data_IF_346070089955
#
_entry.id   IF_346070089955
#
_cell.length_a   1.000
_cell.length_b   1.000
_cell.length_c   1.000
_cell.angle_alpha   90.00
_cell.angle_beta   90.00
_cell.angle_gamma   90.00
#
_symmetry.space_group_name_H-M   'P 1'
#
loop_
_entity.id
_entity.type
_entity.pdbx_description
1 polymer ?
#
# COMPACT_ATOMS: atom_id res chain seq x y z
N UNK A 1 -4.80 13.56 -2.73
CA UNK A 1 -5.93 14.71 -2.62
C UNK A 1 -6.45 15.06 -3.59
N UNK A 2 -7.41 16.00 -4.18
CA UNK A 2 -7.93 16.73 -5.18
C UNK A 2 -6.65 16.42 -6.64
N UNK A 3 -5.21 16.34 -6.20
CA UNK A 3 -4.61 16.87 -7.27
C UNK A 3 -4.04 14.95 -7.74
N UNK A 4 -4.71 14.61 -7.14
CA UNK A 4 -4.58 12.86 -7.34
C UNK A 4 -3.30 12.24 -6.90
N UNK A 5 -2.40 12.69 -5.88
CA UNK A 5 -1.18 12.41 -4.66
C UNK A 5 -2.20 11.68 -3.75
N UNK A 6 -1.56 10.27 -3.84
CA UNK A 6 -1.43 9.34 -2.56
C UNK A 6 -0.69 9.97 -1.02
N UNK A 7 -1.92 9.96 -0.10
CA UNK A 7 -1.37 10.86 1.12
C UNK A 7 -0.62 10.31 2.24
N UNK A 8 0.28 10.08 2.80
CA UNK A 8 0.12 8.89 3.69
C UNK A 8 -0.78 8.75 4.97
N UNK A 9 -0.70 7.89 5.66
CA UNK A 9 -1.78 7.46 6.51
C UNK A 9 -1.07 6.72 7.90
N UNK A 10 -2.08 6.96 9.10
CA UNK A 10 -1.73 6.65 10.15
C UNK A 10 -1.47 5.40 10.77
N UNK A 11 -0.65 4.66 11.33
CA UNK A 11 -0.49 3.09 11.40
C UNK A 11 -0.22 2.28 10.03
N UNK A 12 -0.12 2.64 9.39
CA UNK A 12 0.11 1.88 8.05
C UNK A 12 1.15 0.45 8.42
N UNK A 13 1.91 0.10 9.11
CA UNK A 13 2.39 -0.72 8.60
C UNK A 13 1.43 -1.87 10.40
N UNK A 14 1.07 -1.69 10.83
CA UNK A 14 -0.27 -2.29 11.69
C UNK A 14 -1.31 -2.98 10.83
N UNK A 15 -1.99 -1.86 9.99
CA UNK A 15 -2.78 -1.79 9.03
C UNK A 15 -2.04 -3.26 7.88
N UNK A 16 -1.55 -3.17 7.44
CA UNK A 16 -0.83 -4.25 6.33
C UNK A 16 -0.44 -5.68 7.26
N UNK A 17 -0.10 -5.57 8.09
CA UNK A 17 0.30 -6.99 9.17
C UNK A 17 -0.81 -7.23 9.74
N UNK A 18 -1.78 -6.74 9.49
CA UNK A 18 -3.73 -7.18 10.12
C UNK A 18 -3.86 -7.69 8.70
N UNK A 19 -3.93 -6.81 7.63
CA UNK A 19 -4.33 -7.56 6.25
C UNK A 19 -3.99 -8.98 5.57
N UNK A 20 -2.11 -8.89 6.06
CA UNK A 20 -1.88 -10.39 5.54
C UNK A 20 -2.37 -11.31 6.45
N UNK A 21 -2.57 -11.26 8.08
CA UNK A 21 -3.70 -12.28 8.67
C UNK A 21 -4.56 -12.70 8.42
N UNK A 22 -5.35 -11.97 7.37
CA UNK A 22 -6.71 -12.04 6.90
C UNK A 22 -6.48 -12.76 5.50
N UNK A 23 -5.50 -13.06 5.20
CA UNK A 23 -5.07 -13.77 4.23
C UNK A 23 -5.14 -12.45 2.48
N UNK A 24 -4.86 -11.99 2.62
CA UNK A 24 -4.84 -10.69 1.75
C UNK A 24 -2.99 -11.23 1.22
N UNK A 25 -2.90 -11.07 -0.41
CA UNK A 25 -1.93 -11.17 -0.81
C UNK A 25 -0.77 -9.69 -1.37
N UNK A 26 -1.92 -9.00 -1.62
CA UNK A 26 -1.28 -8.43 -2.42
C UNK A 26 -1.70 -6.33 -1.79
N UNK A 27 -0.96 -5.86 -1.69
CA UNK A 27 -1.63 -4.13 -0.87
C UNK A 27 -0.73 -3.15 -1.58
N UNK A 28 -1.61 -2.23 -2.28
CA UNK A 28 -1.52 -1.08 -2.84
C UNK A 28 -1.49 0.27 -2.16
N UNK A 29 -0.26 0.66 -1.51
CA UNK A 29 -0.27 1.67 -0.25
C UNK A 29 0.13 3.10 -0.56
N UNK A 30 0.46 4.00 0.19
CA UNK A 30 1.15 5.79 -0.18
C UNK A 30 2.83 5.02 0.01
N UNK A 31 3.20 5.58 -1.07
CA UNK A 31 5.01 4.90 -0.58
C UNK A 31 5.87 5.33 0.43
N UNK A 32 5.14 6.80 0.69
CA UNK A 32 5.48 6.94 3.16
C UNK A 32 4.86 6.28 3.37
N UNK A 33 4.47 5.29 3.59
CA UNK A 33 3.67 4.33 4.20
C UNK A 33 4.54 2.74 3.87
N UNK A 34 5.40 3.10 2.93
CA UNK A 34 6.06 1.83 2.37
C UNK A 34 6.97 0.84 4.02
N UNK A 35 6.85 -0.48 3.92
CA UNK A 35 7.28 -0.89 5.12
C UNK A 35 9.15 -1.04 5.00
N UNK A 36 9.59 -1.12 5.94
CA UNK A 36 11.35 -1.31 6.07
C UNK A 36 11.73 -2.37 6.01
N UNK A 37 10.62 -3.60 6.37
CA UNK A 37 10.67 -4.76 5.92
C UNK A 37 9.86 -5.12 5.53
N UNK A 38 10.29 -6.24 4.33
CA UNK A 38 9.06 -7.70 3.64
C UNK A 38 7.83 -7.73 4.55
N UNK A 39 7.11 -7.86 4.00
CA UNK A 39 5.31 -8.40 4.86
C UNK A 39 5.46 -9.74 4.51
N UNK A 40 5.12 -10.52 5.02
CA UNK A 40 5.33 -12.22 4.37
C UNK A 40 4.48 -12.68 4.11
N UNK A 41 4.51 -13.10 3.07
CA UNK A 41 2.82 -13.55 2.15
C UNK A 41 2.12 -12.51 2.12
N UNK A 42 2.81 -11.21 1.59
CA UNK A 42 2.06 -9.96 0.65
C UNK A 42 2.99 -9.52 -0.14
N UNK A 43 2.42 -9.05 -0.86
CA UNK A 43 3.03 -8.22 -1.75
C UNK A 43 3.10 -6.60 -1.84
N UNK A 44 3.98 -5.80 -1.54
CA UNK A 44 3.44 -4.25 -1.31
C UNK A 44 3.91 -3.72 -3.02
N UNK A 45 2.90 -2.84 -3.36
CA UNK A 45 2.84 -1.63 -4.52
C UNK A 45 2.71 -0.28 -4.11
N UNK A 46 4.16 0.39 -3.96
CA UNK A 46 3.72 1.72 -3.15
C UNK A 46 3.64 2.61 -4.18
N UNK A 47 3.01 3.50 -4.19
CA UNK A 47 2.80 4.61 -5.37
C UNK A 47 2.63 5.68 -4.68
N UNK A 48 2.94 6.72 -5.21
CA UNK A 48 2.70 8.45 -5.03
C UNK A 48 1.55 9.06 -5.70
N UNK A 49 0.64 8.55 -6.69
CA UNK A 49 -0.36 9.30 -7.48
C UNK A 49 -1.02 8.19 -7.96
N UNK A 50 -2.67 8.65 -7.76
CA UNK A 50 -3.35 7.48 -8.01
C UNK A 50 -3.76 7.26 -9.39
N UNK A 51 -3.12 7.40 -10.33
CA UNK A 51 -3.33 7.02 -11.83
C UNK A 51 -2.01 5.60 -11.98
N UNK A 52 -0.99 5.38 -10.73
CA UNK A 52 0.01 4.14 -10.53
C UNK A 52 -0.81 3.19 -10.06
N UNK A 53 -1.57 3.79 -9.39
CA UNK A 53 -2.44 2.56 -8.61
C UNK A 53 -3.31 1.93 -9.66
N UNK A 54 -4.09 2.49 -10.47
CA UNK A 54 -4.95 2.36 -12.04
C UNK A 54 -3.92 1.70 -12.56
N UNK A 55 -2.79 2.01 -13.20
CA UNK A 55 -1.71 1.14 -14.32
C UNK A 55 -2.29 -0.20 -13.49
N UNK A 56 -1.96 -0.57 -11.99
CA UNK A 56 -1.64 -2.30 -11.42
C UNK A 56 -2.92 -2.81 -11.79
N UNK A 57 -4.55 -2.45 -12.61
CA UNK A 57 -5.43 -2.99 -12.82
C UNK A 57 -5.85 -3.31 -14.33
N UNK A 58 -4.70 -2.92 -14.93
CA UNK A 58 -4.84 -2.57 -17.20
C UNK A 58 -4.09 -3.82 -16.94
#
# INVERSE_FOLDING_TARGET
GLAGEVRPVQRGQERLKEAAKLGFTSAIIPKANAPRQPIAGMEIIAVERVEQAVERFR
#
